data_IF_898736607148
#
_entry.id   IF_898736607148
#
_cell.length_a   1.000
_cell.length_b   1.000
_cell.length_c   1.000
_cell.angle_alpha   90.00
_cell.angle_beta   90.00
_cell.angle_gamma   90.00
#
_symmetry.space_group_name_H-M   'P 1'
#
loop_
_entity.id
_entity.type
_entity.pdbx_description
1 polymer ?
#
# COMPACT_ATOMS: atom_id res chain seq x y z
N UNK A 1 -28.49 0.63 16.57
CA UNK A 1 -27.82 -0.31 17.05
C UNK A 1 -26.06 -0.35 16.84
N UNK A 2 -25.92 -0.35 17.68
CA UNK A 2 -24.72 -0.19 17.80
C UNK A 2 -23.97 -1.69 17.19
N UNK A 3 -24.56 -2.54 17.01
CA UNK A 3 -23.69 -3.83 16.47
C UNK A 3 -23.65 -3.83 15.19
N UNK A 4 -24.42 -2.88 14.16
CA UNK A 4 -24.46 -3.05 12.69
C UNK A 4 -23.05 -1.92 12.99
N UNK A 5 -22.28 -0.90 13.34
CA UNK A 5 -21.34 -0.03 13.34
C UNK A 5 -20.85 -1.11 13.83
N UNK A 6 -20.39 -1.63 14.57
CA UNK A 6 -18.98 -2.38 14.80
C UNK A 6 -18.52 -3.61 13.95
N UNK A 7 -19.31 -3.79 13.51
CA UNK A 7 -19.54 -4.97 11.98
C UNK A 7 -18.10 -4.26 11.22
N UNK A 8 -19.16 -3.00 10.77
CA UNK A 8 -17.93 -2.57 9.84
C UNK A 8 -16.66 -2.33 9.93
N UNK A 9 -17.01 -1.85 11.20
CA UNK A 9 -15.14 -1.65 11.84
C UNK A 9 -14.47 -2.58 11.90
N UNK A 10 -15.24 -4.08 12.47
CA UNK A 10 -14.21 -5.02 12.47
C UNK A 10 -13.21 -5.59 11.72
N UNK A 11 -13.40 -5.28 9.76
CA UNK A 11 -12.88 -5.44 8.88
C UNK A 11 -11.80 -4.46 8.64
N UNK A 12 -11.32 -3.20 9.13
CA UNK A 12 -10.30 -2.32 9.05
C UNK A 12 -9.20 -2.63 9.42
N UNK A 13 -7.96 -2.58 8.98
CA UNK A 13 -6.76 -3.00 9.26
C UNK A 13 -5.98 -1.17 9.67
N UNK A 14 -5.69 -1.24 11.03
CA UNK A 14 -4.77 -0.28 11.12
C UNK A 14 -3.50 -0.55 11.97
N UNK A 15 -2.39 -0.02 11.17
CA UNK A 15 -1.20 -0.52 12.53
C UNK A 15 -0.13 0.36 11.87
N UNK A 16 0.88 0.87 13.33
CA UNK A 16 2.10 1.66 12.74
C UNK A 16 2.85 0.75 12.93
N UNK A 17 4.32 1.22 12.51
CA UNK A 17 5.70 0.04 11.76
C UNK A 17 6.42 0.16 11.88
N UNK A 18 7.99 0.63 12.58
CA UNK A 18 9.00 1.04 12.01
C UNK A 18 9.19 0.69 10.48
N UNK A 19 9.93 2.09 10.20
CA UNK A 19 10.31 1.84 8.27
C UNK A 19 11.76 0.93 8.55
N UNK A 20 11.23 -0.45 8.43
CA UNK A 20 12.82 -1.66 8.42
C UNK A 20 11.91 -2.32 7.40
N UNK A 21 12.75 -3.17 6.67
CA UNK A 21 12.46 -4.23 5.86
C UNK A 21 11.87 -5.68 7.05
N UNK A 22 12.13 -5.65 8.22
CA UNK A 22 11.74 -6.50 8.90
C UNK A 22 10.16 -6.34 9.22
N UNK A 23 10.52 -5.06 10.01
CA UNK A 23 8.50 -4.48 10.66
C UNK A 23 7.78 -4.75 9.27
N UNK A 24 8.54 -4.01 7.57
CA UNK A 24 7.45 -4.49 6.62
C UNK A 24 7.50 -6.10 6.57
N UNK A 25 7.78 -7.18 6.65
CA UNK A 25 7.62 -8.39 6.34
C UNK A 25 6.68 -8.82 7.57
N UNK A 26 6.43 -8.59 9.07
CA UNK A 26 5.62 -8.88 9.83
C UNK A 26 4.62 -7.99 9.65
N UNK A 27 4.45 -7.15 9.06
CA UNK A 27 3.53 -6.66 8.42
C UNK A 27 2.61 -6.79 7.80
N UNK A 28 3.15 -7.70 6.42
CA UNK A 28 2.69 -8.07 5.24
C UNK A 28 1.66 -9.32 5.62
N UNK A 29 2.20 -9.99 6.61
CA UNK A 29 1.94 -11.46 7.24
C UNK A 29 1.11 -10.95 8.03
N UNK A 30 0.50 -10.52 8.89
CA UNK A 30 -0.91 -9.80 9.78
C UNK A 30 -1.91 -9.08 9.04
N UNK A 31 -1.40 -8.56 7.80
CA UNK A 31 -2.28 -8.26 6.66
C UNK A 31 -3.23 -9.57 6.07
N UNK A 32 -2.47 -10.45 5.62
CA UNK A 32 -2.76 -11.58 4.81
C UNK A 32 -3.66 -12.50 5.93
N UNK A 33 -3.21 -12.38 7.16
CA UNK A 33 -3.52 -13.11 8.02
C UNK A 33 -5.77 -12.38 8.38
N UNK A 34 -5.49 -11.07 8.54
CA UNK A 34 -6.79 -10.93 8.76
C UNK A 34 -7.55 -10.31 7.55
N UNK A 35 -7.15 -10.54 6.47
CA UNK A 35 -7.58 -10.94 5.26
C UNK A 35 -8.26 -11.77 4.79
N UNK A 36 -7.59 -12.90 5.05
CA UNK A 36 -7.62 -14.39 4.48
C UNK A 36 -9.05 -14.27 4.89
N UNK A 37 -10.15 -15.02 3.71
CA UNK A 37 -11.25 -15.17 3.99
C UNK A 37 -12.17 -14.11 3.76
N UNK A 38 -11.81 -12.83 3.84
CA UNK A 38 -12.44 -11.77 3.95
C UNK A 38 -12.53 -10.93 2.14
N UNK A 39 -11.32 -11.39 1.43
CA UNK A 39 -11.27 -11.46 0.11
C UNK A 39 -10.74 -12.17 -0.55
N UNK A 40 -11.02 -12.24 -2.07
CA UNK A 40 -10.29 -13.48 -2.75
C UNK A 40 -9.15 -13.88 -2.45
N UNK A 41 -8.68 -14.95 -2.88
CA UNK A 41 -7.08 -15.46 -2.91
C UNK A 41 -6.27 -14.43 -4.06
N UNK A 42 -6.84 -14.35 -4.84
CA UNK A 42 -6.26 -13.74 -6.18
C UNK A 42 -6.19 -11.63 -5.28
N UNK A 43 -7.67 -11.51 -5.00
CA UNK A 43 -7.09 -9.67 -3.93
C UNK A 43 -6.49 -9.72 -3.12
N UNK A 44 -6.45 -11.00 -2.60
CA UNK A 44 -4.98 -10.88 -1.28
C UNK A 44 -3.48 -10.93 -1.83
N UNK A 45 -3.25 -11.91 -2.93
CA UNK A 45 -1.95 -11.60 -3.29
C UNK A 45 -1.93 -10.32 -4.03
N UNK A 46 -2.44 -9.42 -4.73
CA UNK A 46 -2.67 -8.51 -5.19
C UNK A 46 -2.52 -7.16 -3.93
N UNK A 47 -3.12 -7.52 -2.97
CA UNK A 47 -3.01 -6.30 -1.63
C UNK A 47 -1.56 -6.58 -1.31
N UNK A 48 -1.28 -7.83 -1.42
CA UNK A 48 0.21 -8.19 -0.27
C UNK A 48 1.33 -7.59 -1.57
N UNK A 49 1.62 -8.09 -2.49
CA UNK A 49 2.09 -7.24 -3.97
C UNK A 49 2.43 -5.76 -3.69
N UNK A 50 0.88 -4.79 -3.38
CA UNK A 50 1.37 -3.26 -3.77
C UNK A 50 1.52 -2.92 -2.93
N UNK A 51 1.21 -3.38 -1.44
CA UNK A 51 1.66 -3.20 0.01
C UNK A 51 3.29 -3.33 0.19
N UNK A 52 3.78 -4.65 -0.46
CA UNK A 52 5.02 -4.58 -0.24
C UNK A 52 5.50 -3.56 -0.82
N UNK A 53 5.58 -3.38 -1.86
CA UNK A 53 6.14 -2.52 -2.74
C UNK A 53 6.09 -0.81 -2.19
N UNK A 54 4.94 -1.01 -1.43
CA UNK A 54 4.77 0.96 -1.02
C UNK A 54 5.21 0.60 0.13
N UNK A 55 5.33 -0.10 0.89
CA UNK A 55 6.38 -0.04 1.85
C UNK A 55 7.62 -0.15 1.95
N UNK A 56 8.20 -0.99 1.23
CA UNK A 56 9.49 -0.82 0.86
C UNK A 56 9.85 0.21 -0.24
N UNK A 57 9.42 1.15 -0.31
CA UNK A 57 9.52 2.10 -0.83
C UNK A 57 9.92 3.45 0.12
N UNK A 58 9.17 3.10 1.55
CA UNK A 58 8.92 3.99 2.35
C UNK A 58 10.64 3.84 3.20
N UNK A 59 10.49 2.32 3.17
CA UNK A 59 11.68 1.97 3.44
C UNK A 59 13.55 2.56 3.02
N UNK A 60 13.13 2.44 1.78
CA UNK A 60 14.27 3.05 1.09
C UNK A 60 14.24 4.18 0.83
N UNK A 61 13.96 4.63 0.55
CA UNK A 61 13.10 5.93 -0.36
C UNK A 61 12.98 7.47 1.06
N UNK A 62 12.16 7.38 2.04
CA UNK A 62 11.63 8.13 2.92
C UNK A 62 12.40 8.26 3.84
N UNK A 63 13.13 7.40 4.59
CA UNK A 63 13.62 7.45 5.91
C UNK A 63 15.05 6.57 6.10
N UNK A 64 15.85 6.61 5.18
CA UNK A 64 17.01 6.13 4.76
C UNK A 64 17.96 5.95 5.67
N UNK A 65 18.17 7.07 7.00
CA UNK A 65 18.91 6.95 7.95
C UNK A 65 18.73 7.48 8.80
N UNK A 66 17.37 7.18 9.03
CA UNK A 66 16.66 8.07 10.33
C UNK A 66 16.20 6.28 11.29
N UNK A 67 16.87 6.67 12.25
CA UNK A 67 16.20 5.27 13.32
C UNK A 67 15.31 5.27 13.87
N UNK A 68 14.51 6.60 13.98
CA UNK A 68 12.73 6.92 13.96
C UNK A 68 12.35 6.99 13.31
N UNK A 69 12.44 6.34 11.61
CA UNK A 69 11.27 6.44 10.93
C UNK A 69 10.26 5.87 11.32
N UNK A 70 9.13 6.02 10.84
CA UNK A 70 7.95 5.22 11.30
C UNK A 70 6.84 5.13 10.21
N UNK A 71 5.93 4.45 9.57
CA UNK A 71 4.92 4.67 8.97
C UNK A 71 3.66 4.14 9.34
N UNK A 72 2.85 4.36 9.20
CA UNK A 72 1.17 3.66 9.81
C UNK A 72 0.40 3.87 8.19
N UNK A 73 0.08 2.34 8.70
CA UNK A 73 -1.24 1.76 7.04
C UNK A 73 -2.32 1.29 7.54
N UNK A 74 -3.15 1.88 6.97
CA UNK A 74 -4.56 1.90 7.28
C UNK A 74 -5.15 1.35 6.02
N UNK A 75 -6.35 0.88 6.19
CA UNK A 75 -6.84 -0.55 5.40
C UNK A 75 -8.50 -0.55 5.87
N UNK A 76 -9.10 0.55 4.63
CA UNK A 76 -10.48 -0.22 4.99
C UNK A 76 -11.38 -1.00 3.60
N UNK A 77 -12.41 -1.45 4.08
CA UNK A 77 -13.03 -2.19 3.28
C UNK A 77 -14.11 -1.08 2.82
N UNK A 78 -14.22 -0.91 1.25
CA UNK A 78 -15.68 -0.28 0.61
C UNK A 78 -15.96 -1.07 -0.29
N UNK A 79 -17.04 -0.77 -0.93
CA UNK A 79 -17.78 -1.13 -1.95
C UNK A 79 -17.24 -1.59 -3.14
N UNK A 80 -16.84 -2.13 -3.57
CA UNK A 80 -15.89 -2.31 -4.75
C UNK A 80 -14.17 -2.08 -4.54
N UNK A 81 -13.70 -2.49 -3.41
CA UNK A 81 -12.28 -2.31 -3.28
C UNK A 81 -12.24 -2.04 -1.67
N UNK A 82 -10.39 -2.03 -1.42
CA UNK A 82 -9.88 -1.60 -0.26
C UNK A 82 -8.78 -0.32 -0.46
N UNK A 83 -10.14 0.95 0.40
CA UNK A 83 -9.09 2.25 0.61
C UNK A 83 -8.13 1.93 1.69
N UNK A 84 -6.59 2.37 0.97
CA UNK A 84 -5.33 2.07 1.58
C UNK A 84 -4.72 3.37 1.93
N UNK A 85 -4.51 3.98 2.93
CA UNK A 85 -3.69 4.85 3.47
C UNK A 85 -2.53 4.85 4.30
N UNK A 86 -1.24 4.84 3.55
CA UNK A 86 -0.09 4.89 4.09
C UNK A 86 0.66 6.20 4.69
N UNK A 87 1.04 6.46 5.60
CA UNK A 87 1.92 7.41 5.98
C UNK A 87 2.79 7.55 6.72
N UNK A 88 4.00 8.13 6.43
CA UNK A 88 5.03 8.05 6.90
C UNK A 88 5.96 9.39 7.13
N UNK A 89 6.55 9.78 8.20
CA UNK A 89 7.56 10.80 8.90
C UNK A 89 8.71 10.75 8.32
N UNK A 90 9.22 10.10 6.63
CA UNK A 90 10.24 10.12 5.82
C UNK A 90 10.46 12.02 5.14
N UNK A 91 11.76 11.61 4.07
CA UNK A 91 11.75 12.23 3.04
C UNK A 91 10.60 12.60 2.23
N UNK A 92 10.53 13.65 1.89
CA UNK A 92 8.80 14.19 0.85
C UNK A 92 9.78 13.23 -0.84
N UNK A 93 8.89 13.13 -1.65
CA UNK A 93 9.01 11.98 -2.74
C UNK A 93 9.80 13.51 -3.48
N UNK A 94 10.07 12.87 -4.71
CA UNK A 94 10.91 13.89 -5.89
C UNK A 94 10.08 14.71 -6.03
N UNK A 95 10.53 15.93 -5.89
CA UNK A 95 9.64 17.17 -6.58
C UNK A 95 8.11 17.10 -5.90
N UNK A 96 8.14 16.37 -4.66
CA UNK A 96 7.05 16.48 -4.17
C UNK A 96 5.44 15.61 -5.00
N UNK A 97 6.21 15.28 -5.78
CA UNK A 97 4.98 14.44 -6.91
C UNK A 97 5.39 13.23 -6.61
N UNK A 98 3.76 12.33 -7.26
CA UNK A 98 4.22 10.77 -7.58
C UNK A 98 4.95 11.00 -8.46
N UNK A 99 5.87 9.81 -8.95
CA UNK A 99 6.50 9.67 -10.16
C UNK A 99 5.26 9.38 -11.55
N UNK A 100 6.05 9.70 -12.68
CA UNK A 100 5.01 9.75 -13.52
C UNK A 100 4.26 8.27 -13.70
N UNK A 101 2.81 8.05 -14.63
CA UNK A 101 2.31 6.77 -14.86
C UNK A 101 2.82 6.25 -15.93
N UNK A 102 3.55 5.73 -15.51
CA UNK A 102 3.93 4.83 -17.18
C UNK A 102 4.45 3.45 -17.06
N UNK A 103 3.54 2.96 -17.18
CA UNK A 103 3.33 1.53 -17.18
C UNK A 103 4.59 0.86 -18.42
N UNK A 104 5.57 0.02 -17.89
CA UNK A 104 6.57 -0.23 -18.38
C UNK A 104 6.35 -1.45 -19.66
N UNK A 105 6.84 -1.42 -20.83
CA UNK A 105 6.71 -2.74 -21.51
C UNK A 105 7.28 -3.74 -20.57
N UNK A 106 6.67 -5.24 -20.85
CA UNK A 106 6.63 -6.56 -20.60
C UNK A 106 8.04 -6.90 -20.69
N UNK A 107 8.50 -6.62 -21.75
CA UNK A 107 9.91 -6.75 -22.43
C UNK A 107 10.87 -5.57 -21.61
N UNK A 108 10.73 -4.81 -21.38
CA UNK A 108 11.45 -4.21 -20.47
C UNK A 108 11.46 -4.52 -18.75
N UNK A 109 10.42 -4.95 -18.37
CA UNK A 109 10.29 -5.25 -17.32
C UNK A 109 11.49 -6.46 -17.06
N UNK A 110 11.07 -7.45 -17.62
CA UNK A 110 12.24 -8.87 -17.89
C UNK A 110 13.62 -8.03 -18.13
N UNK A 111 14.21 -7.65 -19.02
CA UNK A 111 15.36 -7.16 -19.19
C UNK A 111 16.39 -6.57 -18.66
N UNK A 112 15.60 -5.27 -18.30
CA UNK A 112 16.45 -3.88 -17.50
C UNK A 112 16.12 -3.96 -16.26
N UNK A 113 15.93 -4.34 -15.31
CA UNK A 113 15.02 -4.09 -14.35
C UNK A 113 16.46 -3.86 -13.26
N UNK A 114 16.46 -2.02 -12.72
CA UNK A 114 17.45 -2.23 -11.86
C UNK A 114 16.33 -2.68 -10.30
N UNK A 115 17.12 -2.99 -9.47
CA UNK A 115 16.88 -3.64 -8.62
C UNK A 115 15.78 -2.73 -7.84
N UNK A 116 14.64 -3.11 -7.74
CA UNK A 116 13.85 -2.27 -6.78
C UNK A 116 13.41 -0.63 -7.80
N UNK A 117 13.68 -0.83 -8.83
CA UNK A 117 13.50 0.25 -10.03
C UNK A 117 11.63 -0.04 -10.71
N UNK A 118 10.92 -0.96 -10.11
CA UNK A 118 9.83 -0.90 -10.98
C UNK A 118 8.77 -0.73 -9.91
N UNK A 119 8.87 -0.55 -8.76
CA UNK A 119 7.54 -0.27 -7.83
C UNK A 119 6.78 0.24 -8.03
N UNK A 120 6.83 1.13 -8.10
CA UNK A 120 5.55 2.42 -8.89
C UNK A 120 4.95 2.31 -10.01
N UNK A 121 5.39 1.27 -11.04
CA UNK A 121 5.06 0.57 -11.76
C UNK A 121 3.85 -0.10 -11.76
N UNK A 122 4.43 -1.41 -10.83
CA UNK A 122 3.56 -2.02 -10.67
C UNK A 122 2.34 -1.75 -9.88
N UNK A 123 2.50 -0.43 -8.51
CA UNK A 123 1.80 -0.13 -8.16
C UNK A 123 0.20 0.71 -8.89
N UNK A 124 0.62 1.52 -9.42
CA UNK A 124 -0.28 1.47 -10.52
C UNK A 124 -0.69 0.93 -11.05
N UNK A 125 -0.24 -0.03 -11.96
CA UNK A 125 -1.20 -1.56 -12.67
C UNK A 125 -2.18 -1.95 -11.66
N UNK A 126 -2.48 -1.99 -10.60
CA UNK A 126 -3.17 -2.65 -9.94
C UNK A 126 -3.83 -1.36 -8.70
N UNK A 127 -3.85 -0.24 -8.93
CA UNK A 127 -4.60 0.32 -8.25
C UNK A 127 -5.52 1.48 -9.14
N UNK A 128 -6.36 2.10 -8.38
CA UNK A 128 -7.08 2.97 -8.43
C UNK A 128 -7.22 4.69 -7.81
N UNK A 129 -7.07 5.80 -8.39
CA UNK A 129 -7.71 6.82 -7.05
C UNK A 129 -6.01 7.34 -6.43
N UNK A 130 -4.64 7.13 -7.28
CA UNK A 130 -3.76 7.04 -6.40
C UNK A 130 -3.11 8.96 -5.92
N UNK A 131 -3.07 8.97 -4.86
CA UNK A 131 -3.03 10.19 -4.76
C UNK A 131 -1.22 10.55 -3.64
N UNK A 132 -0.67 11.38 -3.50
CA UNK A 132 0.43 11.58 -2.54
C UNK A 132 0.23 13.29 -2.54
N UNK A 133 0.54 13.26 -0.91
CA UNK A 133 0.35 14.87 -0.21
C UNK A 133 1.52 14.89 1.14
N UNK A 134 1.44 16.19 1.25
CA UNK A 134 2.79 16.30 2.32
C UNK A 134 2.33 17.18 3.31
N UNK A 135 2.03 16.58 4.46
CA UNK A 135 1.69 17.33 5.40
C UNK A 135 1.59 17.68 6.83
N UNK A 136 2.93 18.95 7.01
CA UNK A 136 3.49 18.83 8.33
C UNK A 136 4.71 18.00 8.69
N UNK A 137 5.19 17.67 7.75
CA UNK A 137 6.12 16.74 8.13
C UNK A 137 5.95 14.91 7.46
N UNK A 138 4.60 14.71 7.45
CA UNK A 138 4.35 13.49 6.68
C UNK A 138 3.85 13.69 5.36
N UNK A 139 4.40 11.91 4.88
CA UNK A 139 4.14 11.53 3.72
C UNK A 139 2.72 11.46 3.65
N UNK A 140 1.61 11.17 2.41
CA UNK A 140 0.17 10.47 2.95
C UNK A 140 -0.11 9.93 1.61
N UNK A 141 0.07 8.85 1.35
CA UNK A 141 -0.12 8.34 -0.12
C UNK A 141 -1.36 7.41 0.30
N UNK A 142 -2.17 7.67 -0.79
CA UNK A 142 -3.75 6.90 -0.79
C UNK A 142 -3.83 6.54 -2.19
N UNK A 143 -4.73 5.10 -1.86
CA UNK A 143 -5.03 4.32 -3.39
C UNK A 143 -6.12 3.30 -2.77
N UNK A 144 -6.99 3.19 -3.82
CA UNK A 144 -7.71 2.15 -4.02
C UNK A 144 -7.51 1.13 -4.44
N UNK A 145 -7.51 0.01 -3.99
CA UNK A 145 -7.17 -1.25 -4.59
C UNK A 145 -8.86 -1.93 -5.02
N UNK A 146 -8.78 -2.24 -6.25
CA UNK A 146 -10.53 -2.44 -6.80
C UNK A 146 -10.68 -3.75 -6.40
N UNK A 147 -11.46 -4.52 -6.14
CA UNK A 147 -12.41 -6.06 -6.04
C UNK A 147 -12.46 -5.93 -7.60
N UNK A 148 -11.13 -7.01 -7.95
CA UNK A 148 -11.42 -7.72 -9.61
C UNK A 148 -12.70 -7.98 -9.90
N UNK A 149 -13.00 -9.22 -9.02
CA UNK A 149 -14.18 -9.93 -9.15
C UNK A 149 -15.41 -9.09 -9.09
N UNK A 150 -16.20 -9.43 -10.09
CA UNK A 150 -17.73 -8.66 -9.59
C UNK A 150 -18.26 -9.43 -8.92
N UNK A 151 -18.68 -9.15 -7.19
CA UNK A 151 -19.47 -10.00 -6.09
C UNK A 151 -20.75 -9.77 -6.69
N UNK A 152 -21.27 -11.14 -7.14
CA UNK A 152 -23.05 -10.98 -7.26
C UNK A 152 -23.81 -10.60 -5.70
N UNK A 153 -24.64 -10.01 -6.06
CA UNK A 153 -25.39 -9.59 -5.20
C UNK A 153 -26.55 -10.31 -4.92
#
# INVERSE_FOLDING_TARGET
MGETLDLVDDNRFTLTLRSTSEAVRQTLSLITTHFAGLISETELATLELVLAETLNNVVEHATPEREQGQASLHIMPQRGGLACTVRDNGLPMPDGQLPPKRLPRVDTIIQDLPEGGFGWPLICMFVQELDYRREGGVNILYFLLPFTQKRDS
#
